data_IF_041148547889
#
_entry.id   IF_041148547889
#
_cell.length_a   1.000
_cell.length_b   1.000
_cell.length_c   1.000
_cell.angle_alpha   90.00
_cell.angle_beta   90.00
_cell.angle_gamma   90.00
#
_symmetry.space_group_name_H-M   'P 1'
#
loop_
_entity.id
_entity.type
_entity.pdbx_description
1 polymer ?
#
# COMPACT_ATOMS: atom_id res chain seq x y z
N UNK A 1 -1.96 3.47 -23.86
CA UNK A 1 -1.04 3.64 -22.94
C UNK A 1 0.19 4.68 -23.66
N UNK A 2 0.53 5.86 -22.89
CA UNK A 2 1.96 6.57 -22.95
C UNK A 2 3.02 6.36 -22.26
N UNK A 3 4.40 6.40 -22.19
CA UNK A 3 5.16 5.83 -21.50
C UNK A 3 5.38 6.38 -20.29
N UNK A 4 5.26 7.69 -20.21
CA UNK A 4 4.66 8.14 -18.67
C UNK A 4 3.77 7.70 -17.62
N UNK A 5 2.64 7.47 -18.20
CA UNK A 5 1.65 6.57 -17.78
C UNK A 5 2.26 5.26 -16.82
N UNK A 6 2.64 4.68 -17.69
CA UNK A 6 3.09 3.11 -17.96
C UNK A 6 3.61 3.61 -16.88
N UNK A 7 5.06 4.33 -17.10
CA UNK A 7 6.18 4.48 -16.10
C UNK A 7 5.48 4.67 -14.07
N UNK A 8 4.65 5.71 -14.49
CA UNK A 8 3.53 5.56 -13.05
C UNK A 8 2.98 4.49 -12.35
N UNK A 9 2.27 3.75 -13.34
CA UNK A 9 1.87 2.72 -12.68
C UNK A 9 2.53 1.60 -11.93
N UNK A 10 3.59 1.41 -13.09
CA UNK A 10 4.71 0.48 -12.24
C UNK A 10 5.59 0.89 -11.32
N UNK A 11 5.89 2.29 -11.09
CA UNK A 11 6.27 2.55 -9.90
C UNK A 11 5.73 2.57 -8.71
N UNK A 12 4.03 3.04 -9.10
CA UNK A 12 3.29 2.93 -8.27
C UNK A 12 3.64 1.33 -7.49
N UNK A 13 2.93 0.78 -8.55
CA UNK A 13 2.91 -0.71 -7.97
C UNK A 13 4.47 -1.38 -7.62
N UNK A 14 5.13 -1.17 -7.47
CA UNK A 14 6.71 -1.27 -7.24
C UNK A 14 6.55 -0.83 -6.00
N UNK A 15 6.51 0.40 -5.67
CA UNK A 15 6.60 1.33 -3.91
C UNK A 15 4.98 0.69 -2.87
N UNK A 16 4.18 -0.19 -3.49
CA UNK A 16 3.01 -0.78 -2.73
C UNK A 16 3.41 -2.29 -3.12
N UNK A 17 4.66 -2.96 -3.66
CA UNK A 17 4.94 -4.28 -3.24
C UNK A 17 4.04 -5.14 -4.25
N UNK A 18 2.77 -4.70 -4.62
CA UNK A 18 1.96 -5.10 -5.85
C UNK A 18 0.68 -4.50 -5.37
N UNK A 19 -0.33 -4.93 -6.21
CA UNK A 19 -2.07 -4.51 -6.20
C UNK A 19 -2.80 -5.82 -5.53
N UNK A 20 -3.07 -5.24 -4.27
CA UNK A 20 -4.44 -6.31 -3.73
C UNK A 20 -5.30 -6.20 -4.29
N UNK A 21 -6.22 -4.65 -4.69
CA UNK A 21 -7.73 -4.66 -5.36
C UNK A 21 -6.97 -3.68 -6.34
N UNK A 22 -8.24 -4.06 -7.60
CA UNK A 22 -8.43 -3.31 -8.35
C UNK A 22 -8.66 -1.75 -8.23
N UNK A 23 -8.96 -1.08 -7.50
CA UNK A 23 -9.00 0.39 -6.81
C UNK A 23 -7.81 1.06 -6.51
N UNK A 24 -6.64 0.24 -6.17
CA UNK A 24 -5.06 0.77 -5.89
C UNK A 24 -4.70 1.41 -7.29
N UNK A 25 -4.98 0.43 -8.81
CA UNK A 25 -4.25 0.99 -9.85
C UNK A 25 -5.50 2.26 -10.27
N UNK A 26 -6.41 2.52 -9.85
CA UNK A 26 -6.72 3.91 -9.63
C UNK A 26 -6.34 5.13 -9.10
N UNK A 27 -5.92 4.49 -8.41
CA UNK A 27 -4.95 5.80 -7.46
C UNK A 27 -3.72 6.52 -7.95
N UNK A 28 -3.23 5.92 -9.47
CA UNK A 28 -2.30 6.13 -10.02
C UNK A 28 -2.62 7.03 -11.03
N UNK A 29 -1.62 8.82 -10.38
CA UNK A 29 -1.66 9.91 -11.21
C UNK A 29 -1.63 9.45 -12.18
N UNK A 30 -2.13 10.42 -13.18
CA UNK A 30 -1.19 10.91 -14.84
C UNK A 30 -2.03 9.61 -15.93
N UNK A 31 -2.76 8.49 -15.25
CA UNK A 31 -3.75 7.80 -15.96
C UNK A 31 -5.50 8.09 -16.61
N UNK A 32 -5.65 8.13 -17.43
CA UNK A 32 -6.86 8.51 -18.26
C UNK A 32 -7.76 7.27 -17.51
N UNK A 33 -9.02 7.78 -17.01
CA UNK A 33 -9.67 6.85 -16.16
C UNK A 33 -10.52 5.71 -17.50
N UNK A 34 -10.77 5.94 -18.57
CA UNK A 34 -11.11 5.20 -19.44
C UNK A 34 -10.06 4.03 -19.74
N UNK A 35 -9.02 4.53 -20.29
CA UNK A 35 -7.93 3.66 -20.22
C UNK A 35 -7.66 2.81 -19.53
N UNK A 36 -7.25 3.27 -18.24
CA UNK A 36 -7.24 2.69 -16.72
C UNK A 36 -8.18 1.52 -16.56
N UNK A 37 -9.68 1.93 -16.79
CA UNK A 37 -10.93 0.96 -16.88
C UNK A 37 -11.29 -0.07 -17.54
N UNK A 38 -10.32 0.07 -19.10
CA UNK A 38 -9.91 -0.93 -20.19
C UNK A 38 -8.84 -1.53 -19.55
N UNK A 39 -7.82 -1.65 -18.76
CA UNK A 39 -6.57 -2.46 -18.24
C UNK A 39 -7.42 -2.78 -17.18
N UNK A 40 -8.17 -2.98 -16.00
CA UNK A 40 -8.66 -3.25 -14.94
C UNK A 40 -9.28 -4.46 -15.75
N UNK A 41 -10.02 -4.42 -16.52
CA UNK A 41 -11.10 -5.64 -17.36
C UNK A 41 -10.10 -6.72 -17.63
N UNK A 42 -8.83 -6.12 -18.31
CA UNK A 42 -7.70 -8.00 -19.04
C UNK A 42 -7.37 -7.98 -17.69
N UNK A 43 -6.48 -7.21 -17.09
CA UNK A 43 -5.73 -7.66 -16.48
C UNK A 43 -6.09 -8.23 -15.37
N UNK A 44 -5.52 -9.50 -14.87
CA UNK A 44 -5.61 -10.36 -14.07
C UNK A 44 -4.88 -9.64 -11.98
N UNK A 45 -5.09 -9.58 -11.33
CA UNK A 45 -4.84 -9.51 -9.94
C UNK A 45 -4.21 -10.48 -9.63
N UNK A 46 -2.83 -10.22 -9.31
CA UNK A 46 -2.16 -11.46 -8.88
C UNK A 46 -1.89 -11.06 -7.41
N UNK A 47 -2.58 -11.18 -6.14
CA UNK A 47 -2.31 -11.41 -4.95
C UNK A 47 -1.19 -11.78 -4.24
N UNK A 48 -0.93 -12.78 -4.51
CA UNK A 48 -0.17 -14.38 -3.98
C UNK A 48 1.36 -13.44 -4.21
N UNK A 49 1.09 -12.76 -4.87
CA UNK A 49 2.88 -12.37 -4.79
C UNK A 49 3.15 -11.36 -3.85
N UNK A 50 2.11 -10.57 -3.46
CA UNK A 50 2.18 -9.25 -2.76
C UNK A 50 3.02 -9.17 -1.38
N UNK A 51 4.23 -8.31 -1.36
CA UNK A 51 4.70 -7.92 -0.08
C UNK A 51 3.65 -7.66 1.03
N UNK A 52 3.89 -8.63 2.08
CA UNK A 52 2.86 -8.32 3.10
C UNK A 52 4.10 -8.48 4.32
N UNK A 53 3.72 -7.75 5.69
CA UNK A 53 4.39 -7.51 6.79
C UNK A 53 3.65 -7.39 7.74
N UNK A 54 4.19 -7.77 9.43
CA UNK A 54 3.18 -7.25 10.81
C UNK A 54 4.02 -5.85 10.96
N UNK A 55 3.16 -5.20 11.29
CA UNK A 55 4.00 -3.88 12.09
C UNK A 55 5.04 -3.91 13.42
N UNK A 56 5.11 -5.13 13.62
CA UNK A 56 5.87 -5.52 14.60
C UNK A 56 7.25 -6.05 13.62
N UNK A 57 7.57 -6.61 12.69
CA UNK A 57 8.58 -7.13 12.50
C UNK A 57 8.66 -6.50 10.70
N UNK A 58 7.85 -5.34 10.63
CA UNK A 58 8.06 -4.44 8.85
C UNK A 58 9.61 -3.90 9.04
N UNK A 59 10.31 -4.21 8.16
CA UNK A 59 11.44 -3.27 7.96
C UNK A 59 11.09 -1.92 7.52
N UNK A 60 11.98 -0.80 8.56
CA UNK A 60 11.86 0.41 9.07
C UNK A 60 11.76 1.21 7.42
N UNK A 61 12.59 0.76 6.32
CA UNK A 61 12.78 1.33 5.30
C UNK A 61 11.49 0.96 4.10
N UNK A 62 10.63 0.02 4.52
CA UNK A 62 9.65 -0.18 4.19
C UNK A 62 8.33 0.25 4.28
N UNK A 63 8.29 0.62 5.69
CA UNK A 63 7.45 1.22 6.26
C UNK A 63 7.55 2.68 5.48
N UNK A 64 8.70 3.55 5.74
CA UNK A 64 9.13 4.80 5.29
C UNK A 64 8.60 5.28 3.51
N UNK A 65 8.74 3.90 2.63
CA UNK A 65 8.38 4.08 1.06
C UNK A 65 7.04 3.46 0.78
N UNK A 66 6.32 2.57 1.65
CA UNK A 66 5.06 2.44 1.73
C UNK A 66 3.88 3.40 1.53
N UNK A 67 3.26 3.40 0.13
CA UNK A 67 2.38 4.93 0.14
C UNK A 67 1.62 5.32 1.39
N UNK A 68 0.91 3.87 1.99
CA UNK A 68 -0.15 3.54 3.11
C UNK A 68 0.77 4.01 4.17
N UNK A 69 2.17 3.44 4.48
CA UNK A 69 2.81 3.39 6.15
C UNK A 69 3.32 4.83 5.63
N UNK A 70 3.71 5.16 4.67
CA UNK A 70 4.96 6.21 4.91
C UNK A 70 4.49 7.95 6.09
N UNK A 71 3.75 7.58 6.08
CA UNK A 71 3.24 9.11 6.88
C UNK A 71 2.66 8.28 7.99
N UNK A 72 2.78 7.47 8.39
CA UNK A 72 2.61 6.83 10.09
C UNK A 72 3.71 5.96 10.15
N UNK A 73 4.71 5.79 9.56
CA UNK A 73 5.85 5.23 9.65
C UNK A 73 6.42 5.19 10.97
N UNK A 74 6.81 6.61 11.66
CA UNK A 74 7.85 7.19 12.58
C UNK A 74 6.92 6.72 13.97
N UNK A 75 5.37 6.92 13.99
CA UNK A 75 4.34 6.57 15.40
C UNK A 75 4.54 4.95 15.14
N UNK A 76 4.40 4.47 14.18
CA UNK A 76 4.21 2.87 14.14
C UNK A 76 5.73 2.14 14.51
N UNK A 77 6.51 2.90 14.38
CA UNK A 77 8.00 2.38 15.09
C UNK A 77 8.37 2.32 16.36
N UNK A 78 7.60 3.95 16.65
CA UNK A 78 7.82 4.19 17.86
C UNK A 78 6.92 3.28 18.90
N UNK A 79 5.73 3.04 18.35
CA UNK A 79 4.52 1.88 18.93
C UNK A 79 4.64 0.68 19.23
N UNK A 80 5.76 -0.03 18.38
CA UNK A 80 5.88 -1.45 17.80
C UNK A 80 7.18 -1.57 19.52
N UNK A 81 7.57 -1.07 19.71
CA UNK A 81 8.43 -0.83 20.82
C UNK A 81 7.80 -1.31 21.94
N UNK A 82 6.87 -0.57 22.04
CA UNK A 82 6.07 -0.59 23.34
C UNK A 82 4.73 -1.45 23.25
N UNK A 83 4.37 -2.26 22.34
CA UNK A 83 3.35 -2.76 22.08
C UNK A 83 3.46 -4.24 21.21
N UNK A 84 3.44 -5.77 21.36
CA UNK A 84 3.31 -6.91 20.43
C UNK A 84 2.62 -7.06 19.35
N UNK A 85 1.65 -6.30 19.60
CA UNK A 85 0.48 -6.88 18.63
C UNK A 85 -0.23 -5.40 17.80
N UNK A 86 -0.08 -5.43 16.09
CA UNK A 86 -0.08 -4.93 15.35
C UNK A 86 -1.56 -3.87 15.60
N UNK A 87 -2.85 -4.70 16.19
CA UNK A 87 -4.28 -4.25 16.68
C UNK A 87 -4.04 -3.05 17.69
N UNK A 88 -3.04 -3.41 18.64
CA UNK A 88 -2.99 -1.90 19.30
C UNK A 88 -1.68 -1.24 18.67
N UNK A 89 -0.88 -1.47 18.23
CA UNK A 89 0.12 0.02 17.03
C UNK A 89 -1.03 0.57 16.12
N UNK A 90 -1.77 0.11 15.35
CA UNK A 90 -2.98 0.35 14.51
C UNK A 90 -3.32 1.44 15.20
N UNK A 91 -4.28 1.42 16.42
CA UNK A 91 -4.88 1.90 17.55
C UNK A 91 -4.30 3.34 17.86
N UNK A 92 -2.95 3.06 17.94
CA UNK A 92 -2.44 4.04 18.85
C UNK A 92 -1.79 5.07 17.73
N UNK A 93 -1.58 4.74 16.53
CA UNK A 93 -1.20 5.44 15.26
C UNK A 93 -2.61 6.21 15.09
N UNK A 94 -3.48 5.66 15.46
CA UNK A 94 -4.88 6.26 15.24
C UNK A 94 -4.83 7.01 13.44
N UNK A 95 -4.68 6.30 12.66
CA UNK A 95 -4.41 6.46 11.32
C UNK A 95 -6.05 7.09 11.01
N UNK A 96 -6.57 7.73 9.59
CA UNK A 96 -7.65 8.01 8.85
C UNK A 96 -8.48 6.80 8.58
N UNK A 97 -9.78 6.43 8.94
CA UNK A 97 -10.30 5.25 8.81
C UNK A 97 -10.06 4.44 7.21
N UNK A 98 -9.88 5.68 5.89
CA UNK A 98 -9.39 5.19 4.79
C UNK A 98 -8.05 4.48 5.15
N UNK A 99 -6.98 5.61 5.24
CA UNK A 99 -5.56 4.89 4.96
C UNK A 99 -5.56 3.30 6.39
N UNK A 100 -6.35 2.95 7.15
CA UNK A 100 -5.84 2.07 8.20
C UNK A 100 -6.58 0.63 7.04
N UNK A 101 -8.27 0.85 6.94
CA UNK A 101 -8.48 -0.22 5.52
C UNK A 101 -7.06 0.02 4.47
N UNK A 102 -6.78 0.70 4.20
CA UNK A 102 -5.53 0.46 3.06
C UNK A 102 -4.31 -0.34 3.90
N UNK A 103 -3.94 0.05 4.60
CA UNK A 103 -2.46 -0.57 5.42
C UNK A 103 -3.21 -1.89 5.66
N UNK A 104 -4.22 -2.15 6.00
CA UNK A 104 -5.18 -3.64 6.52
C UNK A 104 -4.60 -4.81 5.29
N UNK A 105 -4.72 -4.03 3.65
CA UNK A 105 -4.50 -4.66 2.66
C UNK A 105 -2.87 -5.44 2.72
N UNK A 106 -1.94 -4.63 3.32
CA UNK A 106 -0.84 -5.33 3.22
C UNK A 106 0.01 -5.68 4.60
N UNK A 107 -0.99 -6.60 5.98
CA UNK A 107 -0.49 -6.45 6.97
C UNK A 107 -0.79 -8.05 6.77
N UNK A 108 0.01 -8.93 7.71
CA UNK A 108 -0.04 -10.46 7.50
C UNK A 108 -0.84 -11.01 8.30
#
# INVERSE_FOLDING_TARGET
FNERAAASLLGFRKKLGGFVTKSQMMETYNIDKALMQKLLDIAPLHTDKVEKYTLTEAPENWLKQHPYFKYYADKIIYFRLSYPNDKKILKMVNAKPEAEQKMKLYLK
#
